data_IF_992075929752
#
_entry.id   IF_992075929752
#
_cell.length_a   1.000
_cell.length_b   1.000
_cell.length_c   1.000
_cell.angle_alpha   90.00
_cell.angle_beta   90.00
_cell.angle_gamma   90.00
#
_symmetry.space_group_name_H-M   'P 1'
#
loop_
_entity.id
_entity.type
_entity.pdbx_description
1 polymer ?
#
# COMPACT_ATOMS: atom_id res chain seq x y z
N UNK A 1 19.12 2.84 1.73
CA UNK A 1 18.13 3.60 3.21
C UNK A 1 18.76 3.92 4.98
N UNK A 2 18.88 4.70 5.83
CA UNK A 2 19.16 4.09 7.15
C UNK A 2 18.06 3.45 7.71
N UNK A 3 17.78 2.65 8.58
CA UNK A 3 16.60 1.82 8.58
C UNK A 3 16.80 1.92 10.76
N UNK A 4 15.14 1.95 10.98
CA UNK A 4 15.01 2.47 12.12
C UNK A 4 14.12 0.78 12.68
N UNK A 5 13.79 0.29 14.00
CA UNK A 5 13.33 -0.31 14.62
C UNK A 5 12.97 -0.45 16.03
N UNK A 6 10.89 -0.58 16.44
CA UNK A 6 10.70 -0.23 17.33
C UNK A 6 9.74 -1.37 17.76
N UNK A 7 9.77 -1.34 19.07
CA UNK A 7 9.08 -2.45 19.54
C UNK A 7 7.35 -2.07 19.58
N UNK A 8 7.15 -0.50 19.63
CA UNK A 8 5.74 0.03 19.86
C UNK A 8 6.86 1.48 19.36
N UNK A 9 5.80 2.45 18.27
CA UNK A 9 6.16 3.52 18.21
C UNK A 9 5.02 4.31 18.06
N UNK A 10 4.31 5.61 18.41
CA UNK A 10 3.19 6.32 18.07
C UNK A 10 2.48 6.33 16.64
N UNK A 11 3.59 7.11 15.43
CA UNK A 11 3.74 6.46 13.98
C UNK A 11 4.91 6.70 13.65
N UNK A 12 4.60 5.55 12.82
CA UNK A 12 5.67 5.49 11.89
C UNK A 12 6.59 6.33 10.75
N UNK A 13 5.26 7.37 10.01
CA UNK A 13 5.20 7.89 9.14
C UNK A 13 6.34 9.61 9.49
N UNK A 14 5.17 9.44 11.08
CA UNK A 14 5.79 10.80 11.81
C UNK A 14 7.42 11.09 12.26
N UNK A 15 7.91 9.39 12.48
CA UNK A 15 8.77 9.45 12.78
C UNK A 15 10.28 9.72 11.07
N UNK A 16 9.83 8.86 10.39
CA UNK A 16 10.44 9.02 9.44
C UNK A 16 11.02 10.42 8.41
N UNK A 17 9.59 10.69 8.43
CA UNK A 17 9.69 12.07 8.12
C UNK A 17 10.23 13.52 8.78
N UNK A 18 10.73 13.17 10.19
CA UNK A 18 11.18 13.71 11.18
C UNK A 18 12.81 13.80 10.89
N UNK A 19 13.13 12.63 10.81
CA UNK A 19 14.48 11.89 10.90
C UNK A 19 15.28 12.30 9.60
N UNK A 20 14.53 12.36 8.33
CA UNK A 20 14.84 12.44 6.81
C UNK A 20 15.31 13.71 6.73
N UNK A 21 16.75 13.31 6.43
CA UNK A 21 17.71 14.53 6.39
C UNK A 21 18.62 14.35 5.47
N UNK A 22 19.67 13.67 5.01
CA UNK A 22 20.41 13.12 3.54
C UNK A 22 20.05 11.73 3.12
N UNK A 23 19.62 11.06 3.71
CA UNK A 23 19.37 9.76 2.95
C UNK A 23 17.77 9.15 3.06
N UNK A 24 16.95 8.37 2.40
CA UNK A 24 15.49 7.55 2.57
C UNK A 24 16.04 6.86 4.10
N UNK A 25 14.58 7.37 4.97
CA UNK A 25 14.53 6.76 5.81
C UNK A 25 13.28 5.70 5.75
N UNK A 26 14.02 4.23 6.34
CA UNK A 26 12.90 3.49 6.68
C UNK A 26 12.63 3.06 8.25
N UNK A 27 11.23 2.48 9.00
CA UNK A 27 11.01 2.62 10.02
C UNK A 27 9.69 1.54 10.14
N UNK A 28 10.20 0.68 10.97
CA UNK A 28 9.30 -0.08 11.30
C UNK A 28 8.90 -0.47 12.91
N UNK A 29 7.62 -1.15 13.15
CA UNK A 29 7.21 -0.95 14.57
C UNK A 29 6.22 -2.72 14.28
N UNK A 30 6.62 -3.47 15.77
CA UNK A 30 5.68 -4.50 15.84
C UNK A 30 4.32 -4.51 16.08
N UNK A 31 3.84 -2.52 16.93
CA UNK A 31 2.85 -2.53 17.40
C UNK A 31 2.47 -0.62 17.35
N UNK A 32 1.92 -0.20 16.41
CA UNK A 32 1.16 1.19 16.81
C UNK A 32 -0.01 1.66 17.71
N UNK A 33 0.58 2.73 18.61
CA UNK A 33 -0.65 2.80 19.52
C UNK A 33 -1.43 3.71 18.68
N UNK A 34 -0.82 4.49 17.88
CA UNK A 34 -2.28 5.33 17.08
C UNK A 34 -2.00 5.26 15.53
N UNK A 35 -2.40 4.01 14.91
CA UNK A 35 -1.89 3.98 13.61
C UNK A 35 -3.16 3.91 12.93
N UNK A 36 -2.87 5.16 11.93
CA UNK A 36 -3.54 5.84 11.15
C UNK A 36 -4.17 5.28 9.51
N UNK A 37 -5.47 5.00 9.22
CA UNK A 37 -5.54 4.32 7.99
C UNK A 37 -5.75 5.48 7.03
N UNK A 38 -6.10 5.40 6.13
CA UNK A 38 -6.76 6.16 4.53
C UNK A 38 -7.92 6.61 5.36
N UNK A 39 -8.21 8.24 4.70
CA UNK A 39 -9.19 8.64 5.67
C UNK A 39 -9.59 8.87 7.52
N UNK A 40 -8.38 9.03 7.97
CA UNK A 40 -8.42 8.88 9.44
C UNK A 40 -8.96 7.80 10.29
N UNK A 41 -9.47 6.56 9.55
CA UNK A 41 -10.05 5.32 9.86
C UNK A 41 -8.65 5.26 11.38
N UNK A 42 -8.91 4.33 12.19
CA UNK A 42 -7.99 4.24 13.64
C UNK A 42 -8.22 2.38 12.93
N UNK A 43 -6.67 2.03 13.17
CA UNK A 43 -6.42 0.92 12.78
C UNK A 43 -6.39 -0.19 13.98
N UNK A 44 -7.52 -1.11 13.47
CA UNK A 44 -7.18 -2.02 14.45
C UNK A 44 -6.31 -3.17 14.53
N UNK A 45 -5.72 -3.58 15.36
CA UNK A 45 -4.89 -5.13 15.51
C UNK A 45 -3.31 -4.41 14.71
N UNK A 46 -2.88 -3.33 15.02
CA UNK A 46 -1.76 -2.96 14.92
C UNK A 46 -0.62 -3.74 15.88
N UNK A 47 -0.91 -4.41 17.00
CA UNK A 47 0.00 -5.44 17.49
C UNK A 47 0.50 -6.69 16.63
N UNK A 48 -0.26 -6.83 15.71
CA UNK A 48 -0.37 -7.95 14.92
C UNK A 48 0.15 -7.66 13.26
N UNK A 49 0.42 -6.79 13.08
CA UNK A 49 0.69 -6.25 11.54
C UNK A 49 2.08 -5.79 11.08
N UNK A 50 2.35 -5.87 10.24
CA UNK A 50 3.75 -4.80 9.42
C UNK A 50 3.09 -3.34 9.81
N UNK A 51 3.62 -2.19 10.87
CA UNK A 51 3.37 -1.49 10.23
C UNK A 51 4.98 -0.48 10.37
N UNK A 52 4.72 -0.26 8.85
CA UNK A 52 6.34 0.45 8.33
C UNK A 52 6.26 1.95 7.27
N UNK A 53 6.94 2.59 7.13
CA UNK A 53 7.64 3.78 6.17
C UNK A 53 8.59 3.63 5.69
N UNK A 54 8.28 4.24 4.30
CA UNK A 54 9.83 4.60 3.49
C UNK A 54 9.78 6.29 3.34
N UNK A 55 10.36 7.18 4.14
CA UNK A 55 10.64 8.83 3.30
C UNK A 55 12.25 8.84 2.22
N UNK A 56 11.40 9.73 1.63
CA UNK A 56 12.40 10.17 0.91
C UNK A 56 12.23 11.28 -0.02
N UNK A 57 12.92 11.99 -0.15
CA UNK A 57 12.89 13.40 -1.21
C UNK A 57 12.13 13.21 -2.20
N UNK A 58 11.28 14.26 -3.16
CA UNK A 58 10.94 14.10 -3.82
C UNK A 58 11.23 14.16 -5.49
N UNK A 59 12.16 14.47 -5.00
CA UNK A 59 13.60 14.63 -6.13
C UNK A 59 14.17 13.07 -6.70
N UNK A 60 14.09 12.66 -5.55
CA UNK A 60 14.60 11.35 -5.53
C UNK A 60 13.67 10.32 -6.01
N UNK A 61 12.46 10.53 -6.51
CA UNK A 61 10.92 9.60 -6.88
C UNK A 61 10.93 10.24 -8.76
N UNK A 62 11.39 8.71 -9.46
CA UNK A 62 11.36 8.97 -11.04
C UNK A 62 10.00 8.10 -11.32
N UNK A 63 8.60 8.34 -10.76
CA UNK A 63 7.64 7.72 -11.25
C UNK A 63 6.87 9.20 -10.99
N UNK A 64 5.66 8.93 -11.51
CA UNK A 64 4.28 10.11 -11.74
C UNK A 64 3.80 9.43 -9.78
N UNK A 65 3.95 10.77 -9.14
CA UNK A 65 3.21 10.49 -7.77
C UNK A 65 2.14 9.64 -7.64
N UNK A 66 1.01 9.43 -8.85
CA UNK A 66 -0.23 8.61 -9.09
C UNK A 66 0.06 7.32 -9.14
N UNK A 67 1.89 6.58 -9.18
CA UNK A 67 1.52 5.51 -9.45
C UNK A 67 2.40 4.92 -7.82
N UNK A 68 2.65 6.06 -6.91
CA UNK A 68 3.61 5.16 -5.65
C UNK A 68 2.18 4.57 -4.65
N UNK A 69 1.58 4.74 -4.69
CA UNK A 69 0.89 3.47 -4.17
C UNK A 69 0.54 2.36 -4.62
N UNK A 70 0.54 2.29 -6.01
CA UNK A 70 0.17 1.16 -6.82
C UNK A 70 1.53 0.24 -6.87
N UNK A 71 2.67 0.89 -6.93
CA UNK A 71 4.35 0.02 -6.66
C UNK A 71 4.61 0.07 -5.31
N UNK A 72 4.32 0.37 -4.31
CA UNK A 72 4.34 0.14 -3.09
C UNK A 72 3.34 -1.21 -2.50
N UNK A 73 2.50 -1.27 -3.31
CA UNK A 73 1.50 -2.39 -3.15
C UNK A 73 2.18 -3.63 -4.16
N UNK A 74 2.68 -3.56 -4.74
CA UNK A 74 2.93 -4.50 -5.98
C UNK A 74 4.23 -4.89 -5.34
N UNK A 75 5.50 -4.15 -5.09
CA UNK A 75 6.62 -4.39 -4.12
C UNK A 75 6.42 -5.25 -2.97
N UNK A 76 5.41 -5.16 -2.44
CA UNK A 76 5.31 -6.02 -1.04
C UNK A 76 4.63 -7.61 -2.19
N UNK A 77 3.53 -7.33 -2.37
CA UNK A 77 3.03 -8.60 -3.26
C UNK A 77 4.62 -9.48 -3.96
N UNK A 78 5.60 -8.86 -4.24
CA UNK A 78 6.75 -9.80 -4.57
C UNK A 78 7.57 -10.06 -3.85
N UNK A 79 7.34 -9.56 -2.26
CA UNK A 79 8.15 -10.06 -0.96
C UNK A 79 7.68 -11.98 -0.83
N UNK A 80 6.20 -12.19 -1.21
CA UNK A 80 6.36 -13.56 -1.32
C UNK A 80 5.53 -14.35 -2.42
N UNK A 81 6.65 -14.75 -2.35
CA UNK A 81 6.31 -15.63 -4.19
C UNK A 81 5.06 -17.10 -3.60
N UNK A 82 5.22 -17.71 -2.84
CA UNK A 82 3.96 -19.03 -2.22
C UNK A 82 2.95 -18.46 -1.61
N UNK A 83 2.64 -17.02 -1.38
CA UNK A 83 1.03 -16.41 -1.14
C UNK A 83 1.05 -15.79 -2.17
N UNK A 84 -0.08 -16.53 -2.52
CA UNK A 84 -0.83 -15.38 -3.51
C UNK A 84 -2.13 -14.18 -2.91
N UNK A 85 -0.76 -13.33 -3.28
CA UNK A 85 -1.33 -11.54 -2.59
C UNK A 85 -1.84 -10.96 -3.89
N UNK A 86 -3.20 -10.52 -3.91
CA UNK A 86 -3.55 -9.63 -5.23
C UNK A 86 -3.55 -8.19 -4.67
N UNK A 87 -3.83 -7.53 -5.48
CA UNK A 87 -4.15 -5.87 -5.26
C UNK A 87 -5.62 -5.25 -5.48
N UNK A 88 -6.33 -4.36 -5.33
CA UNK A 88 -7.03 -3.42 -5.29
C UNK A 88 -6.65 -2.39 -5.77
N UNK A 89 -7.52 -1.63 -6.40
CA UNK A 89 -6.66 -0.67 -6.88
C UNK A 89 -7.93 0.59 -5.77
N UNK A 90 -6.83 1.68 -5.16
CA UNK A 90 -5.62 1.95 -5.96
C UNK A 90 -4.92 1.45 -4.77
N UNK A 91 -4.66 1.12 -3.55
CA UNK A 91 -3.69 1.22 -2.39
C UNK A 91 -3.92 -0.11 -1.70
N UNK A 92 -5.23 -1.12 -1.96
CA UNK A 92 -5.62 -2.06 -0.88
C UNK A 92 -4.10 -3.31 -1.50
N UNK A 93 -3.83 -3.97 -0.26
CA UNK A 93 -3.42 -5.42 -0.39
C UNK A 93 -4.61 -6.87 -0.47
N UNK A 94 -4.76 -7.70 -1.21
CA UNK A 94 -5.76 -8.50 -0.73
C UNK A 94 -5.30 -9.83 -0.62
N UNK A 95 -5.68 -10.85 -0.09
CA UNK A 95 -5.68 -12.08 0.43
C UNK A 95 -6.52 -13.20 0.58
N UNK A 96 -7.07 -14.09 -0.10
CA UNK A 96 -8.40 -14.99 -0.17
C UNK A 96 -9.72 -13.56 -0.12
N UNK A 97 -9.76 -12.59 -1.17
CA UNK A 97 -10.95 -12.18 -1.22
C UNK A 97 -11.05 -11.03 0.12
N UNK A 98 -10.48 -10.89 1.12
CA UNK A 98 -10.14 -10.18 1.73
C UNK A 98 -8.71 -9.21 1.76
N UNK A 99 -8.95 -7.89 2.55
CA UNK A 99 -8.36 -6.86 2.76
C UNK A 99 -7.80 -7.78 3.71
N UNK A 100 -6.07 -7.49 3.57
CA UNK A 100 -5.01 -7.62 4.60
C UNK A 100 -4.41 -6.47 4.98
N UNK A 101 -4.24 -5.39 3.86
CA UNK A 101 -3.25 -4.32 4.44
C UNK A 101 -3.61 -3.65 3.32
N UNK A 102 -2.45 -2.01 3.24
CA UNK A 102 -3.06 -1.06 2.29
C UNK A 102 -1.85 -0.33 2.54
N UNK A 103 -1.61 0.94 1.43
CA UNK A 103 -0.95 1.93 1.49
C UNK A 103 -1.19 3.25 1.47
N UNK A 104 -0.51 3.85 2.69
CA UNK A 104 -0.95 5.06 2.29
C UNK A 104 0.53 6.02 2.12
N UNK A 105 -0.09 7.46 1.68
CA UNK A 105 0.94 8.31 0.49
C UNK A 105 0.88 9.72 1.46
N UNK A 106 1.77 9.78 1.77
CA UNK A 106 1.65 11.28 2.75
C UNK A 106 2.93 12.08 2.10
N UNK A 107 2.61 13.56 1.53
CA UNK A 107 3.40 14.55 1.05
C UNK A 107 3.28 15.77 1.85
N UNK A 108 5.06 16.26 2.41
CA UNK A 108 5.18 17.19 3.23
C UNK A 108 6.48 18.26 2.63
N UNK A 109 5.91 19.48 2.18
CA UNK A 109 7.05 19.77 1.13
C UNK A 109 7.40 19.41 0.18
N UNK A 110 8.74 19.15 0.13
CA UNK A 110 9.48 18.27 -0.35
C UNK A 110 10.14 16.74 -0.42
N UNK A 111 9.22 16.30 0.57
CA UNK A 111 9.36 14.82 1.32
C UNK A 111 7.96 14.15 1.39
N UNK A 112 8.30 12.87 0.65
CA UNK A 112 7.20 11.75 0.55
C UNK A 112 7.54 10.68 1.62
N UNK A 113 6.44 10.29 1.94
CA UNK A 113 6.29 8.86 3.32
C UNK A 113 5.63 8.36 2.85
N UNK A 114 5.97 6.89 2.19
CA UNK A 114 5.17 5.95 1.87
C UNK A 114 5.22 4.95 2.98
N UNK A 115 4.08 4.80 3.29
CA UNK A 115 3.24 3.85 4.87
C UNK A 115 2.77 2.77 4.07
N UNK A 116 2.39 1.49 4.59
CA UNK A 116 2.60 0.19 4.67
C UNK A 116 1.99 -0.29 5.82
N UNK A 117 0.62 -0.73 5.79
CA UNK A 117 -0.19 -1.41 6.79
C UNK A 117 -0.51 -3.04 6.20
N UNK A 118 -0.04 -4.03 7.01
CA UNK A 118 -0.52 -5.24 6.82
C UNK A 118 -0.80 -5.75 7.61
N UNK A 119 -1.80 -6.40 8.04
CA UNK A 119 -2.13 -7.53 9.26
C UNK A 119 -1.27 -8.83 8.94
N UNK A 120 -0.24 -8.81 9.73
CA UNK A 120 0.66 -9.94 9.07
C UNK A 120 0.12 -11.57 9.63
N UNK A 121 -0.20 -11.31 10.90
CA UNK A 121 -1.20 -12.06 11.67
C UNK A 121 -2.69 -11.69 12.24
N UNK A 122 -3.84 -12.31 12.05
CA UNK A 122 -4.85 -12.45 12.97
C UNK A 122 -5.49 -13.62 12.85
N UNK A 123 -6.06 -14.10 14.24
CA UNK A 123 -6.98 -15.46 13.61
C UNK A 123 -8.12 -15.37 13.47
N UNK A 124 -8.54 -14.57 13.97
CA UNK A 124 -10.75 -14.19 13.81
C UNK A 124 -10.07 -12.31 13.61
N UNK A 125 -10.57 -11.82 12.75
CA UNK A 125 -11.03 -10.57 12.55
C UNK A 125 -12.01 -10.08 12.44
N UNK A 126 -12.82 -9.12 13.82
CA UNK A 126 -14.11 -8.88 14.02
C UNK A 126 -14.93 -8.11 12.66
N UNK A 127 -13.32 -7.48 11.85
CA UNK A 127 -14.20 -6.01 10.75
C UNK A 127 -14.65 -7.33 10.07
N UNK A 128 -15.55 -7.07 8.74
CA UNK A 128 -15.85 -7.77 7.89
C UNK A 128 -15.12 -7.21 6.87
N UNK A 129 -14.58 -8.58 6.05
CA UNK A 129 -13.75 -8.60 4.75
C UNK A 129 -12.60 -8.09 5.31
N UNK A 130 -11.95 -8.08 6.30
CA UNK A 130 -10.24 -7.98 6.88
C UNK A 130 -10.07 -9.38 7.01
N UNK A 131 -9.09 -9.59 6.73
CA UNK A 131 -7.91 -10.64 6.44
C UNK A 131 -6.60 -11.09 6.98
N UNK A 132 -5.97 -11.61 7.17
CA UNK A 132 -4.37 -11.41 7.94
C UNK A 132 -3.96 -12.64 6.50
N UNK A 133 -2.50 -12.37 6.84
CA UNK A 133 -1.72 -13.11 5.99
C UNK A 133 -1.72 -14.93 6.35
N UNK A 134 -1.33 -14.68 7.73
CA UNK A 134 -1.01 -15.47 9.01
C UNK A 134 -2.07 -15.74 9.87
N UNK A 135 -2.67 -17.08 10.05
CA UNK A 135 -3.25 -17.32 11.16
C UNK A 135 -2.81 -17.36 12.98
N UNK A 136 -1.80 -17.11 12.94
CA UNK A 136 -0.71 -17.33 13.76
C UNK A 136 0.81 -16.85 13.93
N UNK A 137 1.07 -16.23 15.01
CA UNK A 137 2.27 -15.39 15.25
C UNK A 137 3.37 -16.17 13.98
N UNK A 138 4.09 -15.14 13.61
CA UNK A 138 4.99 -15.10 12.97
C UNK A 138 6.44 -14.92 13.76
N UNK A 139 7.37 -15.08 13.58
CA UNK A 139 8.29 -14.69 14.51
C UNK A 139 8.99 -12.93 14.13
N UNK A 140 9.77 -12.19 14.70
CA UNK A 140 9.68 -10.95 15.05
C UNK A 140 11.17 -11.28 13.86
N UNK A 141 12.03 -11.52 13.40
CA UNK A 141 12.76 -11.35 12.24
C UNK A 141 12.26 -11.57 10.94
N UNK A 142 11.42 -12.43 10.99
CA UNK A 142 10.88 -12.18 9.78
C UNK A 142 9.91 -11.39 9.00
N UNK A 143 9.22 -10.99 10.46
CA UNK A 143 8.49 -9.70 10.10
C UNK A 143 9.31 -8.19 9.53
N UNK A 144 10.15 -7.77 10.39
CA UNK A 144 11.26 -6.93 10.06
C UNK A 144 12.46 -7.53 8.68
N UNK A 145 12.26 -8.70 8.07
CA UNK A 145 12.63 -8.78 7.31
C UNK A 145 12.06 -8.39 6.00
N UNK A 146 10.46 -9.66 6.09
CA UNK A 146 9.76 -8.87 4.81
C UNK A 146 9.58 -7.31 4.64
N UNK A 147 9.60 -6.66 5.64
CA UNK A 147 9.61 -5.23 5.78
C UNK A 147 10.57 -4.43 4.95
N UNK A 148 11.50 -4.79 5.35
CA UNK A 148 12.77 -4.27 4.86
C UNK A 148 12.93 -5.08 3.27
N UNK A 149 12.79 -6.09 2.97
CA UNK A 149 12.67 -6.51 1.74
C UNK A 149 11.59 -5.68 0.59
N UNK A 150 10.41 -5.04 1.77
CA UNK A 150 9.49 -4.31 0.75
C UNK A 150 10.26 -2.82 0.28
N UNK A 151 10.50 -2.50 1.50
CA UNK A 151 10.93 -0.87 1.42
C UNK A 151 12.80 -1.15 0.73
N UNK A 152 12.87 -2.18 0.25
CA UNK A 152 14.05 -2.26 -0.69
C UNK A 152 13.61 -2.38 -2.17
N UNK A 153 12.97 -3.21 -2.43
CA UNK A 153 12.50 -3.48 -3.70
C UNK A 153 11.92 -1.81 -4.00
N UNK A 154 10.95 -1.56 -2.96
CA UNK A 154 10.24 -0.10 -3.46
C UNK A 154 11.14 1.21 -3.89
N UNK A 155 12.37 1.11 -2.92
CA UNK A 155 13.04 2.37 -2.91
C UNK A 155 14.10 1.98 -4.50
N UNK A 156 14.70 0.59 -4.95
CA UNK A 156 15.04 0.71 -6.02
C UNK A 156 13.49 1.06 -7.21
N UNK A 157 12.76 0.48 -7.20
CA UNK A 157 11.60 0.84 -8.54
C UNK A 157 11.48 1.98 -8.25
N UNK A 158 11.13 3.20 -7.28
CA UNK A 158 10.75 4.40 -7.50
C UNK A 158 12.04 5.28 -7.80
N UNK A 159 13.49 4.83 -7.55
CA UNK A 159 14.59 5.49 -7.98
C UNK A 159 14.87 4.99 -9.20
N UNK A 160 14.82 4.10 -9.75
CA UNK A 160 15.12 3.52 -10.84
C UNK A 160 13.94 3.71 -12.23
N UNK A 161 12.70 3.50 -11.69
CA UNK A 161 11.80 4.02 -12.44
C UNK A 161 11.41 2.72 -13.60
N UNK A 162 11.58 1.23 -12.61
CA UNK A 162 11.43 0.32 -13.32
C UNK A 162 10.04 -0.61 -13.31
N UNK A 163 9.37 0.68 -12.96
CA UNK A 163 7.81 -0.03 -12.63
C UNK A 163 7.13 -0.67 -13.54
N UNK A 164 6.87 -2.30 -14.13
CA UNK A 164 5.92 -2.91 -14.92
C UNK A 164 4.58 -2.99 -14.32
N UNK A 165 4.21 -2.10 -15.42
CA UNK A 165 2.45 -1.79 -15.19
C UNK A 165 1.84 -3.36 -15.52
N UNK A 166 2.05 -3.51 -16.30
CA UNK A 166 1.50 -4.81 -17.28
C UNK A 166 1.68 -6.30 -16.00
N UNK A 167 2.88 -6.36 -14.64
CA UNK A 167 2.92 -7.09 -14.07
C UNK A 167 2.14 -6.84 -12.84
N UNK A 168 2.32 -5.52 -12.58
CA UNK A 168 1.12 -5.21 -11.31
C UNK A 168 0.11 -5.54 -11.79
N UNK A 169 -1.09 -5.15 -13.03
CA UNK A 169 -2.05 -5.30 -14.18
C UNK A 169 -2.71 -7.09 -13.68
N UNK A 170 -1.31 -7.82 -13.76
CA UNK A 170 -1.77 -9.42 -13.14
C UNK A 170 -2.21 -9.79 -12.22
N UNK A 171 -1.88 -9.01 -11.13
CA UNK A 171 -2.51 -9.26 -9.93
C UNK A 171 -3.46 -8.70 -9.69
N UNK A 172 -3.97 -7.75 -10.31
CA UNK A 172 -5.21 -6.67 -10.02
C UNK A 172 -6.40 -7.17 -9.63
N UNK A 173 -7.39 -7.30 -9.23
CA UNK A 173 -8.37 -7.64 -9.34
C UNK A 173 -9.82 -6.93 -9.53
N UNK A 174 -9.02 -5.78 -9.06
CA UNK A 174 -10.55 -4.03 -9.68
C UNK A 174 -10.64 -4.17 -11.17
N UNK A 175 -9.87 -4.85 -12.40
CA UNK A 175 -10.09 -4.87 -13.91
C UNK A 175 -11.62 -5.61 -14.01
N UNK A 176 -12.41 -5.21 -14.72
CA UNK A 176 -13.91 -5.97 -15.11
C UNK A 176 -15.16 -6.01 -14.26
N UNK A 177 -14.54 -5.54 -12.42
CA UNK A 177 -15.27 -5.15 -11.59
C UNK A 177 -15.97 -3.70 -11.69
N UNK A 178 -17.66 -3.53 -11.49
CA UNK A 178 -17.88 -2.57 -11.70
C UNK A 178 -17.68 -1.73 -10.04
N UNK A 179 -17.61 -0.65 -10.37
CA UNK A 179 -17.08 0.44 -9.17
C UNK A 179 -17.75 1.93 -9.27
N UNK A 180 -18.02 2.99 -8.07
CA UNK A 180 -18.50 3.96 -8.03
C UNK A 180 -17.77 4.64 -7.24
N UNK A 181 -17.72 5.97 -7.75
CA UNK A 181 -17.08 7.30 -7.76
C UNK A 181 -18.15 8.28 -7.56
N UNK A 182 -17.68 9.49 -7.11
CA UNK A 182 -19.09 10.52 -6.35
C UNK A 182 -19.65 11.21 -7.70
N UNK A 183 -19.16 10.99 -8.64
CA UNK A 183 -20.01 11.51 -10.08
C UNK A 183 -20.97 10.67 -10.81
N UNK A 184 -20.95 8.98 -10.24
CA UNK A 184 -21.44 8.10 -10.61
C UNK A 184 -20.47 6.44 -10.33
N UNK A 185 -21.03 5.57 -11.45
CA UNK A 185 -20.39 3.86 -11.71
C UNK A 185 -20.33 4.15 -13.27
N UNK A 186 -19.67 2.81 -13.18
CA UNK A 186 -19.08 2.26 -14.56
C UNK A 186 -17.90 1.11 -14.15
N UNK A 187 -17.80 0.18 -15.34
CA UNK A 187 -16.87 -0.61 -15.50
C UNK A 187 -15.22 -0.32 -15.63
N UNK A 188 -14.20 -0.64 -14.82
CA UNK A 188 -13.29 -0.57 -14.36
C UNK A 188 -12.26 -1.30 -15.56
N UNK A 189 -12.00 -1.19 -16.81
CA UNK A 189 -11.88 -1.80 -17.69
C UNK A 189 -9.80 -1.25 -17.84
N UNK A 190 -9.57 -0.83 -16.92
CA UNK A 190 -7.53 -0.71 -17.03
C UNK A 190 -7.35 0.28 -15.97
N UNK A 191 -5.92 -0.05 -15.92
CA UNK A 191 -5.34 1.17 -15.75
C UNK A 191 -4.01 1.80 -16.51
N UNK A 192 -4.04 2.94 -16.26
CA UNK A 192 -3.02 3.91 -17.67
C UNK A 192 -1.88 3.78 -17.24
N UNK A 193 -0.86 4.61 -17.97
CA UNK A 193 0.61 4.48 -17.10
C UNK A 193 0.37 5.68 -16.20
N UNK A 194 0.06 6.78 -16.78
CA UNK A 194 -0.49 7.11 -15.25
C UNK A 194 -0.70 6.90 -13.57
N UNK A 195 -1.31 5.54 -13.35
CA UNK A 195 -1.69 4.95 -12.78
C UNK A 195 -3.37 5.04 -12.38
N UNK A 196 -4.21 6.06 -13.28
CA UNK A 196 -5.33 6.46 -12.82
C UNK A 196 -6.00 5.18 -13.68
N UNK A 197 -7.13 4.69 -13.25
CA UNK A 197 -8.00 3.65 -13.20
C UNK A 197 -9.36 4.16 -14.69
N UNK A 198 -8.87 3.70 -16.12
CA UNK A 198 -10.18 3.77 -16.97
C UNK A 198 -11.13 3.16 -16.60
N UNK A 199 -12.27 4.03 -16.81
CA UNK A 199 -13.59 3.33 -16.27
C UNK A 199 -14.34 3.63 -17.26
N UNK A 200 -15.19 2.87 -18.06
CA UNK A 200 -16.64 2.64 -18.78
C UNK A 200 -17.84 3.36 -17.97
N UNK A 201 -18.61 4.34 -18.44
CA UNK A 201 -19.16 4.80 -17.72
C UNK A 201 -20.63 4.13 -18.36
N UNK A 202 -21.53 3.93 -17.49
CA UNK A 202 -22.79 3.95 -18.45
C UNK A 202 -23.59 4.30 -19.32
N UNK A 203 -22.91 5.35 -19.86
CA UNK A 203 -23.52 5.91 -21.10
C UNK A 203 -22.39 5.78 -22.23
N UNK A 204 -21.39 4.53 -22.18
CA UNK A 204 -20.66 4.05 -22.79
C UNK A 204 -19.28 5.10 -22.69
N UNK A 205 -19.13 6.05 -21.91
CA UNK A 205 -18.24 7.29 -22.12
C UNK A 205 -16.75 6.45 -21.16
N UNK A 206 -15.57 6.90 -21.96
CA UNK A 206 -14.40 6.39 -21.41
C UNK A 206 -13.81 7.43 -20.25
N UNK A 207 -13.59 7.53 -18.70
CA UNK A 207 -12.72 8.60 -18.36
C UNK A 207 -11.69 7.81 -17.38
N UNK A 208 -10.85 8.80 -16.89
CA UNK A 208 -10.04 8.23 -16.38
C UNK A 208 -9.65 8.80 -14.94
N UNK A 209 -9.87 8.21 -13.88
CA UNK A 209 -10.21 8.76 -12.16
C UNK A 209 -8.72 8.07 -11.59
N UNK A 210 -8.34 9.59 -10.20
CA UNK A 210 -7.08 8.54 -9.70
C UNK A 210 -7.49 9.09 -8.35
N UNK A 211 -8.84 9.44 -8.23
CA UNK A 211 -9.23 9.46 -6.84
C UNK A 211 -9.50 8.15 -5.72
N UNK A 212 -8.86 8.44 -5.07
CA UNK A 212 -9.53 7.10 -3.84
C UNK A 212 -10.32 7.31 -3.43
N UNK A 213 -11.54 7.91 -3.82
CA UNK A 213 -13.13 7.48 -2.91
C UNK A 213 -13.45 6.27 -4.47
N UNK A 214 -13.12 6.21 -5.45
CA UNK A 214 -14.01 5.08 -5.82
C UNK A 214 -13.41 3.49 -5.19
N UNK A 215 -14.76 2.95 -5.34
CA UNK A 215 -14.92 2.03 -4.41
C UNK A 215 -15.69 0.57 -5.24
N UNK A 216 -15.13 -0.87 -5.24
CA UNK A 216 -15.84 -1.83 -5.85
C UNK A 216 -17.55 -2.22 -5.16
N UNK A 217 -18.41 -2.06 -6.32
CA UNK A 217 -19.76 -2.71 -5.83
C UNK A 217 -19.35 -4.33 -5.61
N UNK A 218 -20.04 -4.32 -4.36
CA UNK A 218 -19.97 -5.76 -4.23
C UNK A 218 -21.59 -6.47 -4.78
#
# INVERSE_FOLDING_TARGET
MKTFFFDSIYNTQEFALKELSSEPIFVTSFSQEKGKGTSNREWLNADQAIACSLALFEDQIKIAHTLIPLVAGFAFVKVFQDIDLTLKWPNDIIFNEKKVGGILVEKVKDKICIGMGVNYFWKTPPVPNAGSIFNVFQDETKLKDDAKNWATQLEEIIKKNNFDLNEYKSRLQTIGKLVEYPEGRGWAEDVNEDGSLRIKTVDEKTINLTSPLITEVN
#
